data_IF_840607989489
#
_entry.id   IF_840607989489
#
_cell.length_a   1.000
_cell.length_b   1.000
_cell.length_c   1.000
_cell.angle_alpha   90.00
_cell.angle_beta   90.00
_cell.angle_gamma   90.00
#
_symmetry.space_group_name_H-M   'P 1'
#
loop_
_entity.id
_entity.type
_entity.pdbx_description
1 polymer ?
#
# COMPACT_ATOMS: atom_id res chain seq x y z
N UNK A 1 12.00 -13.48 -43.62
CA UNK A 1 11.31 -12.62 -43.41
C UNK A 1 10.28 -13.09 -42.81
N UNK A 2 9.91 -13.30 -41.78
CA UNK A 2 8.20 -13.70 -40.94
C UNK A 2 7.88 -12.73 -40.23
N UNK A 3 6.95 -11.92 -40.59
CA UNK A 3 6.16 -10.72 -39.68
C UNK A 3 5.88 -11.37 -38.34
N UNK A 4 6.31 -10.60 -37.73
CA UNK A 4 6.04 -10.86 -36.26
C UNK A 4 4.89 -9.75 -36.00
N UNK A 5 3.55 -10.39 -36.26
CA UNK A 5 2.29 -9.89 -35.87
C UNK A 5 2.32 -10.06 -34.65
N UNK A 6 2.36 -9.01 -33.51
CA UNK A 6 2.18 -8.61 -32.66
C UNK A 6 0.78 -8.45 -31.97
N UNK A 7 0.27 -9.22 -31.62
CA UNK A 7 -1.01 -10.03 -31.14
C UNK A 7 -1.20 -8.99 -29.25
N UNK A 8 -1.64 -7.89 -29.57
CA UNK A 8 -2.69 -6.78 -29.14
C UNK A 8 -3.61 -7.45 -28.53
N UNK A 9 -3.76 -8.65 -27.90
CA UNK A 9 -5.27 -9.03 -27.63
C UNK A 9 -5.38 -8.50 -26.14
N UNK A 10 -6.00 -7.96 -26.00
CA UNK A 10 -6.63 -7.39 -24.27
C UNK A 10 -6.94 -9.02 -24.02
N UNK A 11 -5.71 -9.37 -22.75
CA UNK A 11 -6.69 -10.44 -21.79
C UNK A 11 -7.56 -10.46 -21.07
N UNK A 12 -8.64 -10.89 -20.47
CA UNK A 12 -9.13 -10.73 -19.39
C UNK A 12 -8.74 -12.30 -18.28
N UNK A 13 -8.63 -11.92 -17.26
CA UNK A 13 -7.99 -12.79 -16.77
C UNK A 13 -8.80 -13.29 -15.12
N UNK A 14 -8.71 -14.58 -15.37
CA UNK A 14 -9.75 -15.21 -14.41
C UNK A 14 -9.27 -15.25 -12.71
N UNK A 15 -10.45 -15.40 -12.09
CA UNK A 15 -9.92 -15.76 -10.68
C UNK A 15 -8.69 -16.58 -10.27
N UNK A 16 -7.69 -15.81 -9.43
CA UNK A 16 -6.60 -16.47 -9.29
C UNK A 16 -5.45 -16.44 -10.72
N UNK A 17 -5.73 -16.06 -11.53
CA UNK A 17 -4.94 -15.87 -12.47
C UNK A 17 -4.57 -14.30 -12.67
N UNK A 18 -2.75 -14.00 -12.51
CA UNK A 18 -2.02 -12.87 -12.57
C UNK A 18 -0.70 -13.09 -13.82
N UNK A 19 -0.71 -12.14 -14.26
CA UNK A 19 0.78 -12.24 -14.99
C UNK A 19 1.99 -12.42 -13.52
N UNK A 20 2.92 -12.78 -13.96
CA UNK A 20 4.56 -13.39 -13.33
C UNK A 20 4.21 -14.68 -12.61
N UNK A 21 4.80 -15.13 -11.41
CA UNK A 21 4.91 -16.53 -10.75
C UNK A 21 4.13 -16.26 -9.53
N UNK A 22 3.48 -16.89 -9.29
CA UNK A 22 2.44 -17.21 -7.68
C UNK A 22 3.73 -17.86 -7.29
N UNK A 23 3.86 -17.41 -5.98
CA UNK A 23 4.87 -18.87 -5.00
C UNK A 23 4.14 -18.69 -4.04
N UNK A 24 3.33 -18.28 -3.76
CA UNK A 24 1.80 -18.85 -2.34
C UNK A 24 0.70 -18.53 -3.13
N UNK A 25 -0.45 -19.45 -2.78
CA UNK A 25 -1.87 -19.07 -3.19
C UNK A 25 -2.57 -19.59 -2.06
N UNK A 26 -3.55 -19.24 -1.85
CA UNK A 26 -4.44 -19.67 -0.66
C UNK A 26 -5.70 -19.05 -0.52
N UNK A 27 -7.12 -19.69 -0.68
CA UNK A 27 -8.32 -19.32 -0.49
C UNK A 27 -8.96 -19.27 0.72
N UNK A 28 -9.36 -18.16 1.12
CA UNK A 28 -10.04 -18.08 2.31
C UNK A 28 -11.31 -17.32 1.96
N UNK A 29 -12.79 -18.03 2.84
CA UNK A 29 -14.00 -17.28 3.07
C UNK A 29 -14.66 -16.52 2.11
N UNK A 30 -13.75 -16.56 0.44
CA UNK A 30 -14.29 -16.28 -0.37
C UNK A 30 -13.11 -14.84 -0.76
N UNK A 31 -12.62 -14.98 -0.28
CA UNK A 31 -11.00 -14.30 -0.84
C UNK A 31 -10.00 -15.29 -1.70
N UNK A 32 -8.94 -14.68 -2.84
CA UNK A 32 -7.72 -15.21 -2.83
C UNK A 32 -6.83 -14.30 -2.85
N UNK A 33 -5.94 -15.06 -1.99
CA UNK A 33 -4.69 -14.57 -1.25
C UNK A 33 -3.43 -15.07 -2.02
N UNK A 34 -2.75 -14.31 -2.92
CA UNK A 34 -1.66 -14.85 -3.44
C UNK A 34 -0.66 -13.76 -3.42
N UNK A 35 1.14 -14.66 -3.33
CA UNK A 35 2.50 -13.88 -3.65
C UNK A 35 2.22 -14.22 -4.77
N UNK A 36 2.63 -12.84 -5.25
CA UNK A 36 2.91 -12.95 -6.70
C UNK A 36 4.62 -12.11 -6.93
N UNK A 37 5.56 -12.79 -7.62
CA UNK A 37 6.71 -12.08 -8.23
C UNK A 37 7.05 -12.15 -9.66
N UNK A 38 7.50 -11.08 -10.18
CA UNK A 38 7.45 -10.46 -11.62
C UNK A 38 9.06 -10.34 -11.56
N UNK A 39 9.58 -10.86 -12.70
CA UNK A 39 11.25 -10.31 -12.91
C UNK A 39 11.19 -9.01 -13.45
N UNK A 40 12.17 -8.80 -13.78
CA UNK A 40 12.94 -7.06 -13.82
C UNK A 40 12.42 -7.16 -15.36
N UNK A 41 12.18 -5.44 -15.34
CA UNK A 41 12.37 -4.76 -17.02
C UNK A 41 10.97 -5.25 -17.59
N UNK A 42 10.09 -6.01 -16.86
CA UNK A 42 8.99 -6.79 -17.69
C UNK A 42 7.90 -5.81 -18.27
N UNK A 43 7.42 -6.07 -19.41
CA UNK A 43 6.47 -5.42 -19.75
C UNK A 43 4.91 -6.44 -19.93
N UNK A 44 3.84 -6.34 -19.66
CA UNK A 44 2.75 -6.78 -19.56
C UNK A 44 2.07 -6.22 -20.37
N UNK A 45 0.71 -7.14 -21.29
CA UNK A 45 0.00 -6.41 -22.21
C UNK A 45 -1.15 -5.58 -21.45
N UNK A 46 -1.84 -5.12 -22.57
CA UNK A 46 -3.28 -4.76 -21.44
C UNK A 46 -4.14 -5.90 -21.47
N UNK A 47 -4.34 -5.86 -19.83
CA UNK A 47 -5.68 -6.65 -19.56
C UNK A 47 -6.20 -6.21 -18.83
N UNK A 48 -7.39 -7.16 -18.29
CA UNK A 48 -8.27 -6.69 -17.04
C UNK A 48 -8.16 -8.37 -16.22
N UNK A 49 -9.06 -8.06 -15.01
CA UNK A 49 -9.56 -9.29 -14.18
C UNK A 49 -10.82 -9.30 -13.98
N UNK A 50 -11.15 -10.46 -13.97
CA UNK A 50 -12.65 -10.81 -13.69
C UNK A 50 -13.24 -10.45 -12.24
N UNK A 51 -12.25 -10.33 -11.13
CA UNK A 51 -12.42 -10.32 -9.46
C UNK A 51 -11.79 -8.60 -9.77
N UNK A 52 -12.73 -7.96 -8.92
CA UNK A 52 -11.85 -6.66 -8.15
C UNK A 52 -11.13 -7.34 -7.16
N UNK A 53 -9.85 -6.59 -6.89
CA UNK A 53 -8.81 -7.23 -5.74
C UNK A 53 -7.57 -5.33 -5.35
N UNK A 54 -7.20 -6.36 -4.20
CA UNK A 54 -6.30 -5.31 -3.45
C UNK A 54 -4.79 -5.89 -3.63
N UNK A 55 -4.04 -4.65 -4.23
CA UNK A 55 -2.60 -5.45 -4.76
C UNK A 55 -1.29 -4.63 -3.62
N UNK A 56 -0.70 -4.96 -2.63
CA UNK A 56 0.54 -4.71 -2.14
C UNK A 56 1.45 -4.87 -2.47
N UNK A 57 2.50 -3.45 -3.36
CA UNK A 57 3.59 -3.77 -3.45
C UNK A 57 4.60 -3.87 -2.45
N UNK A 58 5.62 -4.67 -2.22
CA UNK A 58 6.03 -5.57 -1.11
C UNK A 58 7.56 -5.11 -1.53
N UNK A 59 8.26 -4.73 -2.67
CA UNK A 59 9.73 -4.62 -3.45
C UNK A 59 9.52 -4.46 -4.60
N UNK A 60 10.67 -4.11 -5.13
CA UNK A 60 10.23 -3.42 -6.37
C UNK A 60 9.98 -1.84 -6.61
N UNK A 61 9.37 -1.71 -8.29
CA UNK A 61 8.89 -1.09 -8.45
C UNK A 61 8.09 -0.97 -9.96
N UNK A 62 6.66 -0.32 -9.70
CA UNK A 62 6.01 -0.59 -11.13
C UNK A 62 5.40 1.02 -11.55
N UNK A 63 5.06 0.65 -12.65
CA UNK A 63 4.31 1.67 -13.80
C UNK A 63 3.16 0.95 -14.39
N UNK A 64 1.98 1.58 -14.02
CA UNK A 64 0.75 1.29 -14.29
C UNK A 64 -0.09 2.71 -15.19
N UNK A 65 0.06 1.63 -16.34
CA UNK A 65 -0.79 2.67 -17.54
C UNK A 65 -2.70 2.46 -17.47
N UNK A 66 -3.21 3.04 -17.04
CA UNK A 66 -4.91 3.36 -16.83
C UNK A 66 -5.26 4.42 -17.62
N UNK A 67 -6.34 4.27 -18.99
CA UNK A 67 -6.61 5.60 -19.56
C UNK A 67 -5.82 6.38 -19.82
N UNK A 68 -5.84 7.85 -19.25
CA UNK A 68 -4.85 8.66 -19.56
C UNK A 68 -3.79 8.85 -18.78
N UNK A 69 -3.68 7.91 -17.74
CA UNK A 69 -2.99 8.25 -16.49
C UNK A 69 -1.88 7.53 -16.76
N UNK A 70 -0.28 7.65 -15.78
CA UNK A 70 0.57 7.03 -15.47
C UNK A 70 0.56 7.32 -14.87
N UNK A 71 0.77 6.18 -13.12
CA UNK A 71 1.29 6.28 -12.21
C UNK A 71 2.77 5.57 -11.99
N UNK A 72 3.64 5.82 -11.40
CA UNK A 72 4.48 5.47 -10.83
C UNK A 72 4.39 4.64 -9.33
N UNK A 73 4.38 3.33 -8.91
CA UNK A 73 4.22 2.65 -7.71
C UNK A 73 5.53 2.60 -6.83
N UNK A 74 5.57 2.65 -5.97
CA UNK A 74 6.42 2.41 -4.85
C UNK A 74 6.17 1.31 -3.93
N UNK A 75 7.64 0.19 -3.05
CA UNK A 75 6.74 -0.50 -2.22
C UNK A 75 6.06 0.02 -1.03
N UNK A 76 5.15 -0.47 -0.28
CA UNK A 76 3.95 -0.26 0.64
C UNK A 76 3.18 0.73 0.15
N UNK A 77 2.89 0.39 -1.46
CA UNK A 77 1.81 1.19 -1.50
C UNK A 77 0.62 0.37 -1.79
N UNK A 78 -0.58 0.14 -2.09
CA UNK A 78 -1.52 -0.54 -2.15
C UNK A 78 -2.65 0.07 -3.09
N UNK A 79 -2.68 -0.93 -3.96
CA UNK A 79 -3.36 -0.12 -4.94
C UNK A 79 -4.82 -1.19 -5.36
N UNK A 80 -6.38 -0.72 -4.91
CA UNK A 80 -7.47 -1.25 -5.30
C UNK A 80 -8.18 -1.05 -7.03
N UNK A 81 -7.94 -2.21 -8.18
CA UNK A 81 -8.55 -2.68 -8.83
C UNK A 81 -9.74 -3.08 -9.32
N UNK A 82 -10.94 -1.87 -9.19
CA UNK A 82 -12.09 -3.03 -9.56
C UNK A 82 -12.04 -3.95 -10.62
N UNK A 83 -13.60 -4.74 -10.74
CA UNK A 83 -13.18 -5.59 -11.72
C UNK A 83 -13.74 -5.25 -13.01
N UNK A 84 -13.14 -5.58 -13.99
CA UNK A 84 -13.02 -5.70 -15.29
C UNK A 84 -12.76 -4.28 -16.22
N UNK A 85 -11.97 -3.52 -15.27
CA UNK A 85 -10.73 -2.42 -15.58
C UNK A 85 -10.03 -2.81 -16.46
N UNK A 86 -9.86 -2.20 -17.73
CA UNK A 86 -8.62 -2.62 -18.23
C UNK A 86 -7.01 -1.62 -17.89
N UNK A 87 -5.99 -2.34 -17.99
CA UNK A 87 -4.47 -1.51 -17.48
C UNK A 87 -3.21 -2.31 -17.94
N UNK A 88 -2.23 -1.49 -18.09
CA UNK A 88 -1.13 -1.94 -18.59
C UNK A 88 0.05 -2.18 -17.43
N UNK A 89 0.70 -2.76 -17.46
CA UNK A 89 2.13 -2.63 -16.44
C UNK A 89 3.32 -2.46 -17.19
N UNK A 90 4.29 -1.99 -16.59
CA UNK A 90 5.91 -2.00 -16.77
C UNK A 90 6.22 -2.38 -15.30
N UNK A 91 6.95 -3.63 -14.93
CA UNK A 91 7.63 -4.07 -13.86
C UNK A 91 8.96 -3.29 -14.24
N UNK A 92 9.81 -2.70 -12.93
CA UNK A 92 10.75 -2.15 -13.10
C UNK A 92 11.71 -2.80 -12.86
N UNK A 93 13.51 -1.97 -13.18
CA UNK A 93 14.61 -2.74 -13.32
C UNK A 93 14.80 -4.10 -11.97
N UNK A 94 14.47 -3.87 -10.79
CA UNK A 94 14.53 -5.02 -9.64
C UNK A 94 13.73 -5.69 -9.64
N UNK A 95 12.74 -6.01 -10.88
CA UNK A 95 11.35 -6.68 -10.72
C UNK A 95 10.41 -6.37 -9.81
N UNK A 96 9.74 -7.14 -9.28
CA UNK A 96 8.68 -6.58 -8.18
C UNK A 96 8.01 -7.62 -7.35
N UNK A 97 7.43 -7.37 -6.32
CA UNK A 97 7.11 -8.43 -5.45
C UNK A 97 5.59 -8.14 -4.88
N UNK A 98 4.94 -8.32 -4.98
CA UNK A 98 3.32 -8.24 -4.74
C UNK A 98 2.80 -9.56 -3.71
N UNK A 99 1.64 -8.68 -3.25
CA UNK A 99 0.91 -9.53 -2.30
C UNK A 99 -0.65 -8.76 -2.73
N UNK A 100 -1.54 -9.89 -3.57
CA UNK A 100 -2.78 -9.36 -3.94
C UNK A 100 -3.37 -10.13 -3.16
N UNK A 101 -5.19 -9.94 -3.11
CA UNK A 101 -6.28 -10.32 -2.19
C UNK A 101 -7.21 -9.90 -3.58
N UNK A 102 -8.05 -10.84 -4.38
CA UNK A 102 -9.17 -10.73 -4.80
C UNK A 102 -10.25 -11.47 -4.08
N UNK A 103 -11.07 -10.80 -4.51
CA UNK A 103 -12.84 -10.55 -3.62
C UNK A 103 -14.23 -11.07 -4.63
N UNK A 104 -14.34 -12.10 -4.32
CA UNK A 104 -15.03 -13.14 -4.96
C UNK A 104 -16.33 -12.28 -4.56
N UNK A 105 -17.00 -12.16 -5.49
CA UNK A 105 -18.75 -10.93 -6.05
C UNK A 105 -19.47 -12.18 -4.99
N UNK A 106 -19.19 -13.18 -4.71
CA UNK A 106 -20.28 -13.53 -3.20
C UNK A 106 -20.02 -13.27 -1.85
N UNK A 107 -18.90 -12.58 -2.14
CA UNK A 107 -18.45 -12.04 -0.80
C UNK A 107 -19.13 -10.57 -0.55
N UNK A 108 -18.57 -9.81 -1.85
CA UNK A 108 -18.85 -8.22 -2.05
C UNK A 108 -20.60 -8.09 -2.09
N UNK A 109 -21.17 -9.12 -2.20
CA UNK A 109 -22.71 -9.10 -2.21
C UNK A 109 -23.59 -9.20 -0.77
N UNK A 110 -22.63 -9.76 0.29
CA UNK A 110 -22.98 -9.76 1.43
C UNK A 110 -23.24 -8.68 2.43
N UNK A 111 -22.06 -7.72 1.52
CA UNK A 111 -21.07 -6.33 2.26
C UNK A 111 -22.19 -5.10 1.67
N UNK A 112 -23.27 -5.25 0.46
CA UNK A 112 -23.53 -4.28 -0.65
C UNK A 112 -24.77 -2.99 0.47
N UNK A 113 -24.94 -3.94 1.02
CA UNK A 113 -25.77 -3.37 2.55
C UNK A 113 -25.25 -2.12 3.15
N UNK A 114 -23.87 -2.52 3.36
CA UNK A 114 -23.44 -1.81 4.90
C UNK A 114 -22.14 -1.00 3.99
N UNK A 115 -21.21 -1.25 2.38
CA UNK A 115 -20.19 -0.67 2.23
C UNK A 115 -20.52 -0.15 0.59
N UNK A 116 -20.39 0.26 0.21
CA UNK A 116 -20.33 0.52 -0.95
C UNK A 116 -19.10 0.73 -2.08
N UNK A 117 -18.75 -0.98 -2.56
CA UNK A 117 -17.27 -1.09 -2.66
C UNK A 117 -17.02 -0.08 -4.23
N UNK A 118 -15.78 0.45 -3.99
CA UNK A 118 -14.99 1.43 -4.92
C UNK A 118 -15.10 1.12 -6.25
N UNK A 119 -15.95 1.48 -6.91
CA UNK A 119 -15.92 1.34 -8.64
C UNK A 119 -15.02 2.14 -9.33
N UNK A 120 -14.06 2.73 -9.08
CA UNK A 120 -12.84 3.23 -9.58
C UNK A 120 -11.47 2.91 -8.86
N UNK A 121 -10.61 2.50 -9.87
CA UNK A 121 -9.13 2.39 -9.20
C UNK A 121 -8.27 3.40 -8.60
N UNK A 122 -8.15 3.08 -7.35
CA UNK A 122 -6.99 3.97 -6.22
C UNK A 122 -6.25 3.30 -5.62
N UNK A 123 -4.97 4.59 -5.22
CA UNK A 123 -4.09 3.96 -4.53
C UNK A 123 -4.35 4.23 -3.05
N UNK A 124 -3.11 3.88 -2.53
CA UNK A 124 -2.60 4.66 -0.75
C UNK A 124 -0.94 4.12 -0.58
N UNK A 125 -0.61 4.68 -0.54
CA UNK A 125 0.91 4.84 -0.15
C UNK A 125 1.01 5.30 1.56
N UNK A 126 1.15 3.71 2.21
CA UNK A 126 1.15 4.13 3.55
C UNK A 126 -0.37 4.49 4.00
N UNK A 127 -0.42 4.40 5.33
CA UNK A 127 -1.65 4.99 5.53
C UNK A 127 -1.70 3.51 6.72
N UNK A 128 -3.48 4.13 7.38
CA UNK A 128 -4.00 2.44 7.89
C UNK A 128 -4.30 0.87 6.88
N UNK A 129 -4.64 2.13 5.67
CA UNK A 129 -4.91 0.72 4.59
C UNK A 129 -3.86 0.28 4.46
N UNK A 130 -2.44 0.61 4.39
CA UNK A 130 -1.04 -0.19 3.93
C UNK A 130 -1.08 -1.05 5.10
N UNK A 131 -1.42 -0.72 6.39
CA UNK A 131 -0.68 -1.51 7.31
C UNK A 131 -1.63 -2.65 7.55
N UNK A 132 -2.88 -2.57 7.26
CA UNK A 132 -3.87 -3.76 7.21
C UNK A 132 -3.28 -4.78 6.54
N UNK A 133 -2.95 -4.24 5.07
CA UNK A 133 -2.74 -5.03 4.32
C UNK A 133 -1.15 -5.71 4.31
N UNK A 134 -0.23 -5.24 5.38
CA UNK A 134 0.55 -5.60 5.60
C UNK A 134 0.47 -6.84 7.02
N UNK A 135 -0.78 -6.41 7.57
CA UNK A 135 -1.16 -6.91 8.72
C UNK A 135 -1.80 -8.80 8.05
N UNK A 136 -2.86 -8.41 7.08
CA UNK A 136 -3.35 -9.85 6.10
C UNK A 136 -2.29 -10.45 5.48
N UNK A 137 -1.14 -10.28 5.08
CA UNK A 137 0.14 -10.21 4.44
C UNK A 137 0.88 -11.27 5.35
N UNK A 138 1.00 -11.19 6.67
CA UNK A 138 1.57 -11.36 7.81
C UNK A 138 0.92 -13.11 7.91
N UNK A 139 -0.51 -12.52 8.38
CA UNK A 139 -1.65 -13.47 8.54
C UNK A 139 -1.59 -14.76 7.37
N UNK A 140 -1.51 -14.32 5.73
CA UNK A 140 -1.21 -14.85 4.80
C UNK A 140 0.29 -16.31 4.47
N UNK A 141 1.24 -15.59 5.71
CA UNK A 141 2.60 -16.22 5.71
C UNK A 141 2.67 -16.87 6.29
N UNK A 142 1.96 -16.51 7.60
CA UNK A 142 2.07 -17.40 9.18
C UNK A 142 1.05 -18.78 9.22
N UNK A 143 0.09 -18.51 8.31
CA UNK A 143 -0.81 -19.33 8.29
C UNK A 143 -1.70 -20.34 9.72
N UNK A 144 -2.30 -19.39 10.97
CA UNK A 144 -2.55 -20.36 11.53
C UNK A 144 -4.01 -21.00 11.86
N UNK A 145 -4.46 -21.57 12.82
CA UNK A 145 -5.64 -21.77 12.72
C UNK A 145 -6.65 -21.26 13.09
N UNK A 146 -6.64 -20.06 13.38
CA UNK A 146 -7.18 -18.78 13.68
C UNK A 146 -7.11 -17.99 12.32
N UNK A 147 -6.27 -18.12 11.50
CA UNK A 147 -5.82 -16.91 10.64
C UNK A 147 -7.33 -16.22 9.33
N UNK A 148 -7.98 -17.55 8.99
CA UNK A 148 -9.31 -17.44 8.45
C UNK A 148 -10.43 -16.06 9.09
N UNK A 149 -10.64 -16.43 10.42
CA UNK A 149 -11.02 -15.25 10.75
C UNK A 149 -10.60 -13.73 10.73
N UNK A 150 -9.49 -13.98 10.91
CA UNK A 150 -8.52 -12.10 11.30
C UNK A 150 -8.35 -11.85 9.91
N UNK A 151 -8.64 -12.64 8.69
CA UNK A 151 -8.42 -12.42 7.65
C UNK A 151 -9.50 -11.79 7.19
N UNK A 152 -10.82 -12.02 7.42
CA UNK A 152 -11.97 -11.75 7.13
C UNK A 152 -11.81 -10.61 7.76
N UNK A 153 -12.06 -10.61 8.71
CA UNK A 153 -11.98 -9.14 9.64
C UNK A 153 -11.06 -8.12 9.36
N UNK A 154 -9.80 -8.17 8.95
CA UNK A 154 -9.32 -7.60 7.96
C UNK A 154 -9.67 -6.90 7.03
N UNK A 155 -9.74 -7.68 5.99
CA UNK A 155 -10.47 -7.29 4.91
C UNK A 155 -12.00 -6.51 4.79
N UNK A 156 -12.92 -6.57 6.09
CA UNK A 156 -14.23 -5.76 6.18
C UNK A 156 -13.12 -4.53 6.55
N UNK A 157 -12.51 -4.28 7.46
CA UNK A 157 -11.55 -3.24 7.73
C UNK A 157 -11.18 -2.41 6.50
N UNK A 158 -10.41 -2.88 5.80
CA UNK A 158 -9.56 -2.26 4.52
C UNK A 158 -11.21 -1.58 4.21
N UNK A 159 -12.23 -2.74 3.11
CA UNK A 159 -13.45 -2.33 2.84
C UNK A 159 -14.03 -1.19 3.37
N UNK A 160 -14.13 -1.41 4.44
CA UNK A 160 -14.69 0.21 5.38
C UNK A 160 -14.38 1.23 5.05
N UNK A 161 -12.85 1.20 5.37
CA UNK A 161 -11.69 2.72 5.32
C UNK A 161 -11.66 2.84 3.52
N UNK A 162 -11.34 1.85 2.67
CA UNK A 162 -11.84 2.24 1.61
C UNK A 162 -12.83 3.01 0.98
N UNK A 163 -14.35 2.30 1.91
CA UNK A 163 -15.03 3.40 1.49
C UNK A 163 -15.58 4.78 1.97
N UNK A 164 -15.12 4.60 2.90
CA UNK A 164 -14.51 5.83 3.47
C UNK A 164 -14.04 6.78 3.19
N UNK A 165 -13.12 7.06 2.79
CA UNK A 165 -12.11 7.98 1.84
C UNK A 165 -12.81 8.09 0.26
N UNK A 166 -13.90 7.74 -0.13
CA UNK A 166 -14.78 7.85 -1.48
C UNK A 166 -15.92 8.78 -0.93
N UNK A 167 -16.06 8.72 0.36
CA UNK A 167 -17.71 9.52 0.67
C UNK A 167 -16.89 10.98 0.19
N UNK A 168 -17.75 12.25 -0.79
CA UNK A 168 -17.41 13.72 -0.84
C UNK A 168 -17.36 14.40 0.52
N UNK A 169 -15.92 14.44 0.04
CA UNK A 169 -15.57 15.35 1.55
C UNK A 169 -16.29 16.97 0.69
N UNK A 170 -17.34 17.30 1.74
CA UNK A 170 -18.57 18.57 0.48
C UNK A 170 -17.53 19.60 0.92
N UNK A 171 -16.12 19.63 1.43
CA UNK A 171 -15.28 20.82 1.49
C UNK A 171 -13.93 20.05 1.26
N UNK A 172 -13.26 20.98 -0.03
CA UNK A 172 -12.62 21.01 -0.40
C UNK A 172 -11.19 21.79 0.95
N UNK A 173 -9.89 21.21 0.66
CA UNK A 173 -8.91 21.24 1.55
C UNK A 173 -8.44 22.71 1.52
N UNK A 174 -8.31 23.69 1.93
CA UNK A 174 -7.80 24.60 1.87
C UNK A 174 -6.29 24.89 0.84
N UNK A 175 -5.79 25.69 0.43
CA UNK A 175 -4.89 26.02 -0.36
C UNK A 175 -3.51 25.55 0.50
N UNK A 176 -3.47 26.67 1.43
CA UNK A 176 -2.07 26.39 2.51
C UNK A 176 -2.12 25.02 3.27
N UNK A 177 -2.81 24.20 3.09
CA UNK A 177 -3.10 22.66 3.51
C UNK A 177 -2.16 21.85 2.94
N UNK A 178 -2.53 22.01 1.68
CA UNK A 178 -1.81 20.97 0.32
C UNK A 178 -0.36 21.48 0.71
N UNK A 179 0.51 23.28 0.72
CA UNK A 179 1.67 23.12 1.22
C UNK A 179 2.39 22.60 2.20
N UNK A 180 1.87 22.78 3.59
CA UNK A 180 1.94 21.86 4.41
C UNK A 180 2.06 20.44 4.50
N UNK A 181 1.54 19.76 3.50
CA UNK A 181 1.32 18.19 3.52
C UNK A 181 2.58 18.00 2.82
N UNK A 182 2.94 18.94 1.78
CA UNK A 182 4.48 18.46 1.17
C UNK A 182 5.40 19.24 1.86
N UNK A 183 5.44 20.10 2.84
CA UNK A 183 6.54 20.30 3.23
C UNK A 183 6.75 18.97 4.23
N UNK A 184 5.81 18.23 5.30
CA UNK A 184 5.82 17.32 5.71
C UNK A 184 6.15 16.09 5.08
N UNK A 185 5.96 15.84 3.90
CA UNK A 185 6.37 14.76 3.03
C UNK A 185 7.87 15.04 2.56
N UNK A 186 8.49 16.25 2.16
CA UNK A 186 9.66 16.73 1.40
C UNK A 186 10.78 16.49 3.40
N UNK A 187 10.54 17.02 4.73
CA UNK A 187 11.17 16.86 5.69
C UNK A 187 10.99 16.32 6.59
N UNK A 188 10.06 15.40 6.50
CA UNK A 188 9.79 14.26 7.72
C UNK A 188 10.73 14.11 9.21
N UNK A 189 12.06 13.87 8.02
CA UNK A 189 13.25 13.43 8.75
C UNK A 189 13.20 14.50 10.22
N UNK A 190 13.11 15.77 9.39
CA UNK A 190 13.34 17.08 11.07
C UNK A 190 12.44 16.97 11.24
N UNK A 191 12.61 17.66 12.62
CA UNK A 191 11.79 17.97 13.66
C UNK A 191 10.83 19.51 13.48
N UNK A 192 10.09 18.84 12.84
CA UNK A 192 8.83 20.37 12.39
C UNK A 192 8.03 20.08 13.31
N UNK A 193 7.84 21.50 13.70
CA UNK A 193 6.43 21.81 14.83
C UNK A 193 5.53 22.31 14.09
N UNK A 194 4.45 22.24 14.98
CA UNK A 194 3.34 22.96 14.24
C UNK A 194 2.79 24.43 14.38
N UNK A 195 3.91 24.95 15.35
CA UNK A 195 4.53 26.46 15.08
C UNK A 195 5.10 26.96 13.64
N UNK A 196 5.82 26.16 13.56
CA UNK A 196 6.46 26.27 11.89
C UNK A 196 5.85 26.19 10.78
N UNK A 197 5.31 25.41 10.87
CA UNK A 197 4.21 24.75 10.09
C UNK A 197 3.21 26.05 9.76
N UNK A 198 2.55 26.47 10.61
CA UNK A 198 1.16 27.23 10.92
C UNK A 198 1.86 28.48 10.42
N UNK A 199 3.42 29.20 10.69
CA UNK A 199 3.62 30.01 10.70
C UNK A 199 4.53 30.35 9.06
N UNK A 200 4.31 29.40 8.57
CA UNK A 200 4.68 29.40 7.12
C UNK A 200 3.49 29.53 6.26
N UNK A 201 2.37 28.70 6.55
CA UNK A 201 1.25 28.48 6.13
C UNK A 201 0.32 30.10 6.50
N UNK A 202 0.44 30.97 7.40
CA UNK A 202 -0.09 32.12 7.61
C UNK A 202 -1.23 32.23 8.37
N UNK A 203 -1.10 31.53 8.94
CA UNK A 203 -2.01 30.97 10.49
C UNK A 203 -1.78 30.52 11.33
N UNK A 204 -3.20 30.52 12.24
CA UNK A 204 -2.59 30.34 14.03
C UNK A 204 -2.19 28.83 14.50
N UNK A 205 -1.03 28.24 14.95
CA UNK A 205 -1.43 27.09 15.13
C UNK A 205 -2.61 25.59 15.46
N UNK A 206 -3.08 25.93 16.50
CA UNK A 206 -4.84 25.46 16.95
C UNK A 206 -5.25 25.73 15.42
N UNK A 207 -5.64 26.50 14.92
CA UNK A 207 -5.97 25.97 13.31
C UNK A 207 -5.86 25.13 12.53
N UNK A 208 -4.61 25.67 12.11
CA UNK A 208 -3.96 24.53 11.91
C UNK A 208 -4.03 23.02 12.00
N UNK A 209 -3.86 22.97 13.39
CA UNK A 209 -3.86 21.65 14.00
C UNK A 209 -5.13 20.77 13.80
N UNK A 210 -6.41 22.13 13.80
CA UNK A 210 -8.02 21.50 13.78
C UNK A 210 -8.22 21.21 12.32
N UNK A 211 -7.92 21.84 11.25
CA UNK A 211 -7.97 21.54 9.88
C UNK A 211 -7.07 20.67 9.15
N UNK A 212 -6.24 20.66 10.32
CA UNK A 212 -5.17 19.60 9.57
C UNK A 212 -5.85 17.27 9.63
N UNK A 213 -5.97 18.06 11.50
CA UNK A 213 -7.30 16.84 11.59
C UNK A 213 -8.47 16.19 11.16
N UNK A 214 -9.36 17.02 10.71
CA UNK A 214 -10.23 17.29 9.99
C UNK A 214 -10.29 16.89 8.59
N UNK A 215 -8.98 17.18 8.14
CA UNK A 215 -8.64 16.37 6.67
C UNK A 215 -7.73 15.09 6.37
N UNK A 216 -7.45 15.14 7.34
CA UNK A 216 -6.30 13.71 7.62
C UNK A 216 -6.50 12.45 8.60
N UNK A 217 -7.63 13.06 9.28
CA UNK A 217 -7.74 12.35 10.07
C UNK A 217 -7.34 11.52 11.48
N UNK A 218 -5.66 12.93 11.78
CA UNK A 218 -5.31 12.65 12.75
C UNK A 218 -4.36 13.79 12.72
N UNK A 219 -3.39 13.49 13.87
CA UNK A 219 -2.68 15.01 13.78
C UNK A 219 -1.30 15.07 13.39
N UNK A 220 -0.83 16.48 13.00
CA UNK A 220 0.38 16.73 12.49
C UNK A 220 1.38 15.65 13.17
N UNK A 221 1.86 15.73 13.84
CA UNK A 221 2.83 14.67 14.73
C UNK A 221 2.67 13.23 14.06
N UNK A 222 1.33 12.43 14.67
CA UNK A 222 1.10 11.35 14.07
C UNK A 222 1.55 11.28 12.47
N UNK A 223 1.04 12.11 11.77
CA UNK A 223 1.32 12.07 10.02
C UNK A 223 3.06 11.89 10.05
N UNK A 224 3.42 12.98 10.34
CA UNK A 224 5.09 12.46 10.87
C UNK A 224 5.61 11.50 11.19
N UNK A 225 5.06 10.79 12.02
CA UNK A 225 5.61 9.45 12.48
C UNK A 225 5.11 8.33 11.37
N UNK A 226 4.20 8.74 11.01
CA UNK A 226 3.60 7.48 9.96
C UNK A 226 4.53 7.42 8.72
N UNK A 227 4.97 8.84 7.87
CA UNK A 227 5.88 9.45 7.43
C UNK A 227 7.25 8.51 7.67
N UNK A 228 7.80 8.65 8.90
CA UNK A 228 9.17 8.01 8.91
C UNK A 228 9.10 6.40 9.42
N UNK A 229 7.67 5.95 9.41
CA UNK A 229 7.62 4.51 10.18
C UNK A 229 7.77 4.19 8.17
N UNK A 230 6.80 4.49 7.25
CA UNK A 230 7.07 4.23 5.75
C UNK A 230 8.38 4.20 5.56
N UNK A 231 8.74 4.88 5.36
CA UNK A 231 10.41 5.40 5.18
C UNK A 231 11.62 4.31 5.55
N UNK A 232 11.19 4.61 6.83
CA UNK A 232 11.54 3.00 7.65
C UNK A 232 11.61 1.51 7.23
N UNK A 233 10.16 1.26 6.42
CA UNK A 233 10.00 -0.13 6.04
C UNK A 233 10.48 -0.30 4.68
N UNK A 234 10.63 0.82 3.74
CA UNK A 234 11.46 0.56 2.92
C UNK A 234 13.06 0.36 2.94
N UNK A 235 13.77 1.13 3.82
CA UNK A 235 15.08 0.74 4.18
C UNK A 235 15.08 -0.57 5.04
N UNK A 236 13.93 -1.19 5.33
CA UNK A 236 13.88 -2.43 6.13
C UNK A 236 14.35 -3.69 4.89
N UNK A 237 13.98 -3.39 3.78
CA UNK A 237 13.91 -3.91 2.66
C UNK A 237 15.41 -4.37 2.40
N UNK A 238 16.70 -3.34 2.61
CA UNK A 238 17.77 -3.81 2.86
C UNK A 238 18.21 -4.51 3.64
N UNK A 239 18.55 -5.98 4.02
CA UNK A 239 19.11 -6.80 5.07
C UNK A 239 20.25 -6.36 5.77
N UNK A 240 21.20 -5.93 5.15
CA UNK A 240 22.31 -5.39 5.40
C UNK A 240 22.64 -3.85 6.11
N UNK A 241 21.40 -3.21 6.09
CA UNK A 241 21.43 -1.82 6.82
C UNK A 241 20.63 -2.31 8.02
N UNK A 242 21.61 -1.86 9.24
CA UNK A 242 21.82 -1.96 10.52
C UNK A 242 20.23 -1.13 10.98
N UNK A 243 19.80 -1.61 11.93
CA UNK A 243 18.33 -1.00 12.36
C UNK A 243 18.97 -0.11 12.66
N UNK A 244 19.44 0.35 13.72
CA UNK A 244 20.30 1.75 14.60
C UNK A 244 20.28 3.27 13.23
N UNK A 245 20.87 2.50 12.12
CA UNK A 245 20.90 3.19 11.12
C UNK A 245 19.60 3.73 10.43
N UNK A 246 18.78 2.85 10.44
CA UNK A 246 17.43 2.82 9.96
C UNK A 246 16.52 3.63 10.84
N UNK A 247 16.97 3.93 11.89
CA UNK A 247 16.31 4.78 12.76
C UNK A 247 16.85 6.28 12.51
N UNK A 248 18.32 6.26 12.54
CA UNK A 248 18.78 7.75 12.45
C UNK A 248 18.52 8.04 10.79
N UNK A 249 18.74 7.43 9.68
CA UNK A 249 17.98 8.01 8.45
C UNK A 249 16.62 8.43 8.43
N UNK A 250 15.93 7.46 9.54
CA UNK A 250 14.27 8.07 9.17
C UNK A 250 13.65 8.95 10.64
N UNK A 251 14.96 9.64 11.06
CA UNK A 251 14.37 10.53 11.77
C UNK A 251 13.83 10.52 12.99
N UNK A 252 14.43 9.20 13.28
CA UNK A 252 13.76 9.05 15.00
C UNK A 252 14.99 9.21 15.65
N UNK A 253 15.16 9.10 17.06
CA UNK A 253 16.01 9.54 18.13
C UNK A 253 17.17 8.27 18.38
N UNK A 254 16.13 7.24 18.06
CA UNK A 254 17.53 6.12 18.20
C UNK A 254 16.60 4.62 18.00
N UNK A 255 17.13 4.08 17.53
CA UNK A 255 16.53 2.19 17.52
C UNK A 255 15.40 2.20 18.08
N UNK A 256 15.31 2.16 19.84
CA UNK A 256 14.28 1.94 20.76
C UNK A 256 12.87 2.83 20.58
N UNK A 257 13.14 4.39 19.86
CA UNK A 257 12.20 4.78 19.28
C UNK A 257 11.22 4.33 18.19
N UNK A 258 12.30 4.16 17.20
CA UNK A 258 11.99 3.28 16.11
C UNK A 258 11.28 2.07 16.43
N UNK A 259 11.46 1.22 17.29
CA UNK A 259 11.33 -0.32 17.21
C UNK A 259 9.55 0.06 18.36
N UNK A 260 9.13 1.11 19.19
CA UNK A 260 8.30 1.74 19.41
C UNK A 260 6.86 2.04 19.14
N UNK A 261 7.41 3.03 17.96
CA UNK A 261 6.82 3.75 16.38
C UNK A 261 6.35 2.76 15.94
N UNK A 262 7.24 1.94 15.88
CA UNK A 262 7.14 1.19 14.34
C UNK A 262 5.84 0.13 14.45
N UNK A 263 6.36 -0.54 15.72
CA UNK A 263 5.38 -1.75 16.69
C UNK A 263 4.07 -0.99 16.58
N UNK A 264 3.87 0.41 17.08
CA UNK A 264 2.52 0.92 17.02
C UNK A 264 1.81 1.08 15.40
N UNK A 265 2.38 1.38 14.95
CA UNK A 265 1.72 1.38 13.12
C UNK A 265 1.59 -0.34 12.48
N UNK A 266 2.64 -0.74 12.81
CA UNK A 266 2.83 -1.86 11.84
C UNK A 266 2.08 -3.13 12.61
N UNK A 267 2.14 -3.28 14.11
CA UNK A 267 2.07 -4.46 15.07
C UNK A 267 3.14 -5.07 15.28
N UNK A 268 3.96 -5.27 14.71
CA UNK A 268 5.27 -5.85 14.18
C UNK A 268 6.68 -4.82 14.97
N UNK A 269 7.55 -5.76 15.45
CA UNK A 269 9.06 -5.11 15.64
C UNK A 269 9.61 -4.51 14.06
N UNK A 270 10.63 -4.01 14.17
CA UNK A 270 10.89 -3.62 12.61
C UNK A 270 11.99 -5.08 12.04
N UNK A 271 12.77 -5.95 13.11
CA UNK A 271 13.44 -7.25 12.88
C UNK A 271 12.13 -8.22 12.22
N UNK A 272 11.24 -8.01 13.32
CA UNK A 272 10.13 -9.16 12.52
C UNK A 272 9.63 -8.88 11.18
N UNK A 273 9.68 -7.43 10.96
CA UNK A 273 9.37 -6.69 9.69
C UNK A 273 10.22 -7.07 8.05
N UNK A 274 11.59 -6.93 8.73
CA UNK A 274 12.41 -7.21 7.96
C UNK A 274 12.86 -9.04 7.49
N UNK A 275 12.57 -9.82 8.64
CA UNK A 275 12.29 -11.36 8.21
C UNK A 275 11.29 -11.25 7.14
N UNK A 276 9.89 -11.21 7.73
CA UNK A 276 9.48 -11.23 6.85
C UNK A 276 9.07 -10.84 5.44
N UNK A 277 9.58 -9.92 5.47
CA UNK A 277 10.16 -9.12 3.96
C UNK A 277 10.89 -10.45 3.29
N UNK A 278 11.83 -10.55 4.38
CA UNK A 278 13.45 -11.61 3.36
C UNK A 278 12.29 -12.85 3.03
N UNK A 279 11.57 -13.36 3.53
CA UNK A 279 11.18 -15.02 3.52
C UNK A 279 10.50 -15.42 2.42
N UNK A 280 10.03 -14.12 1.20
CA UNK A 280 9.82 -13.90 0.43
C UNK A 280 10.92 -14.21 -0.92
N UNK A 281 12.20 -13.96 -0.64
CA UNK A 281 13.17 -13.99 -1.62
C UNK A 281 13.66 -15.13 -1.77
N UNK A 282 13.07 -15.32 -3.55
CA UNK A 282 13.68 -16.37 -3.73
C UNK A 282 15.26 -16.85 -3.30
N UNK A 283 15.91 -17.77 -3.18
CA UNK A 283 17.03 -18.17 -2.94
C UNK A 283 17.67 -18.47 -4.11
N UNK A 284 18.61 -17.20 -4.46
CA UNK A 284 19.70 -17.16 -5.52
C UNK A 284 20.16 -18.17 -5.70
N UNK A 285 19.63 -19.35 -6.70
CA UNK A 285 20.72 -20.25 -7.22
C UNK A 285 21.65 -19.68 -7.70
#
# INVERSE_FOLDING_TARGET
MAEQKSTDRNSHLNPGQFYGRSVVKQQVSGLILSDLVHSEGKALPAHSHELGFFSLLLDGAYREFYRTRTIDYEPMTITWHPPGIFHRDEIGQKGGKFFTVEVQTSWLDRLREFAAVPESLFDANGGELTWLAMRLYREHREAQLASPLVIEGVMLEMLAIATRQRLPNEKRPPVWLHRVVERLRAEFQQNLTTGDLASEAGVHPVHLAAVFRRFHNQTIGEYQQQLRVQFAAKQLGNPELPLAEVAQVAGFSDQSHLTRIFKRFSGMTPGAFRALMSAGKPIAL
#
